data_IF_022242232134
#
_entry.id   IF_022242232134
#
_cell.length_a   1.000
_cell.length_b   1.000
_cell.length_c   1.000
_cell.angle_alpha   90.00
_cell.angle_beta   90.00
_cell.angle_gamma   90.00
#
_symmetry.space_group_name_H-M   'P 1'
#
loop_
_entity.id
_entity.type
_entity.pdbx_description
1 polymer ?
#
# COMPACT_ATOMS: atom_id res chain seq x y z
N UNK A 1 -14.81 20.05 -3.02
CA UNK A 1 -13.27 19.54 -4.11
C UNK A 1 -12.54 18.84 -3.71
N UNK A 2 -12.39 17.49 -3.74
CA UNK A 2 -13.45 16.44 -4.05
C UNK A 2 -12.87 15.25 -3.14
N UNK A 3 -14.01 15.48 -2.11
CA UNK A 3 -13.75 13.93 -1.26
C UNK A 3 -13.47 12.73 -1.26
N UNK A 4 -13.64 12.67 -2.83
CA UNK A 4 -13.43 11.04 -3.84
C UNK A 4 -12.19 11.39 -4.07
N UNK A 5 -11.53 12.75 -4.73
CA UNK A 5 -10.27 12.83 -5.26
C UNK A 5 -8.97 12.99 -3.61
N UNK A 6 -9.75 13.58 -2.93
CA UNK A 6 -9.17 12.99 -1.44
C UNK A 6 -8.84 11.54 -0.77
N UNK A 7 -9.53 10.75 -0.65
CA UNK A 7 -10.16 9.37 -0.46
C UNK A 7 -9.52 8.59 -1.98
N UNK A 8 -9.36 8.59 -3.26
CA UNK A 8 -8.42 8.10 -4.30
C UNK A 8 -6.90 8.52 -4.02
N UNK A 9 -6.64 9.46 -3.43
CA UNK A 9 -5.03 10.29 -3.49
C UNK A 9 -4.85 9.19 -1.80
N UNK A 10 -5.50 9.18 -1.04
CA UNK A 10 -4.99 8.51 0.06
C UNK A 10 -5.21 6.93 -0.21
N UNK A 11 -5.53 6.59 -0.81
CA UNK A 11 -5.68 4.83 -1.28
C UNK A 11 -4.29 4.45 -2.13
N UNK A 12 -3.94 5.37 -2.76
CA UNK A 12 -2.62 5.35 -4.02
C UNK A 12 -1.53 5.90 -2.76
N UNK A 13 -1.42 6.79 -2.16
CA UNK A 13 -0.29 7.05 -0.98
C UNK A 13 -0.53 5.44 -0.51
N UNK A 14 -1.31 4.81 0.21
CA UNK A 14 -1.36 3.70 1.24
C UNK A 14 -0.42 2.59 -0.02
N UNK A 15 -1.23 2.30 -1.18
CA UNK A 15 -0.64 1.25 -1.91
C UNK A 15 0.73 1.76 -2.27
N UNK A 16 1.62 2.87 -2.44
CA UNK A 16 3.11 3.33 -2.90
C UNK A 16 3.62 3.04 -1.18
N UNK A 17 3.34 3.38 -0.56
CA UNK A 17 3.71 3.08 0.98
C UNK A 17 4.06 1.66 1.56
N UNK A 18 3.02 0.92 1.08
CA UNK A 18 3.14 -0.43 1.58
C UNK A 18 4.18 -1.51 0.93
N UNK A 19 3.70 -0.74 -0.28
CA UNK A 19 4.76 -1.74 -1.43
C UNK A 19 6.03 -1.50 -1.30
N UNK A 20 6.86 -0.16 -0.94
CA UNK A 20 8.12 0.38 -1.35
C UNK A 20 8.76 -0.32 0.38
N UNK A 21 7.89 -0.58 1.50
CA UNK A 21 8.18 -0.97 2.78
C UNK A 21 8.50 -2.26 2.96
N UNK A 22 7.58 -3.15 2.25
CA UNK A 22 7.82 -4.44 1.82
C UNK A 22 8.66 -4.82 0.77
N UNK A 23 8.96 -3.86 0.33
CA UNK A 23 10.20 -4.28 -1.32
C UNK A 23 11.50 -4.34 -0.15
N UNK A 24 12.23 -3.09 0.47
CA UNK A 24 12.66 -2.42 1.45
C UNK A 24 12.74 -3.85 2.44
N UNK A 25 11.99 -4.08 2.94
CA UNK A 25 11.82 -5.08 4.00
C UNK A 25 12.15 -6.42 3.58
N UNK A 26 11.59 -6.92 2.52
CA UNK A 26 12.43 -8.45 1.77
C UNK A 26 13.88 -8.50 0.95
N UNK A 27 14.15 -6.85 0.54
CA UNK A 27 15.61 -6.71 0.50
C UNK A 27 16.51 -6.99 1.75
N UNK A 28 15.90 -6.46 3.21
CA UNK A 28 17.26 -6.87 4.26
C UNK A 28 16.88 -8.39 4.57
N UNK A 29 15.80 -8.82 4.51
CA UNK A 29 15.76 -10.51 4.44
C UNK A 29 16.59 -11.31 3.21
N UNK A 30 17.20 -10.75 2.56
CA UNK A 30 17.74 -11.23 1.81
C UNK A 30 17.30 -11.69 0.06
N UNK A 31 15.76 -11.65 0.10
CA UNK A 31 15.09 -11.98 -1.05
C UNK A 31 16.06 -11.10 -2.29
N UNK A 32 15.44 -12.05 -3.49
CA UNK A 32 16.20 -11.60 -4.43
C UNK A 32 14.60 -10.31 -5.62
N UNK A 33 15.37 -9.65 -6.25
CA UNK A 33 14.46 -9.09 -6.89
C UNK A 33 12.62 -9.07 -7.16
N UNK A 34 12.78 -10.48 -7.48
CA UNK A 34 11.50 -11.29 -8.08
C UNK A 34 10.71 -11.23 -6.67
N UNK A 35 11.72 -11.99 -5.60
CA UNK A 35 11.15 -12.17 -4.16
C UNK A 35 10.48 -11.19 -3.83
N UNK A 36 11.63 -10.00 -3.70
CA UNK A 36 11.06 -8.59 -3.30
C UNK A 36 9.76 -7.84 -3.81
N UNK A 37 9.45 -8.14 -5.20
CA UNK A 37 8.68 -8.21 -6.19
C UNK A 37 7.12 -8.73 -6.00
N UNK A 38 7.08 -9.68 -5.60
CA UNK A 38 5.94 -10.64 -5.09
C UNK A 38 5.48 -10.30 -3.58
N UNK A 39 6.30 -10.04 -2.61
CA UNK A 39 6.56 -8.93 -1.00
C UNK A 39 5.43 -7.95 -1.61
N UNK A 40 5.81 -7.08 -2.37
CA UNK A 40 5.61 -5.73 -2.56
C UNK A 40 3.99 -5.87 -2.94
N UNK A 41 3.83 -6.95 -4.08
CA UNK A 41 2.23 -6.86 -4.50
C UNK A 41 1.53 -7.49 -3.47
N UNK A 42 1.81 -8.62 -2.93
CA UNK A 42 1.64 -9.02 -1.55
C UNK A 42 0.68 -7.83 -0.57
N UNK A 43 1.58 -7.05 -0.03
CA UNK A 43 1.39 -6.17 0.72
C UNK A 43 0.49 -5.41 0.20
N UNK A 44 0.36 -5.18 -0.87
CA UNK A 44 -1.07 -3.83 -1.45
C UNK A 44 -2.03 -4.86 -1.55
N UNK A 45 -2.41 -6.22 -2.05
CA UNK A 45 -3.58 -6.84 -1.54
C UNK A 45 -4.13 -6.93 -0.38
N UNK A 46 -3.14 -7.13 0.56
CA UNK A 46 -3.37 -6.87 2.19
C UNK A 46 -4.02 -5.83 2.50
N UNK A 47 -3.63 -4.55 1.89
CA UNK A 47 -4.55 -3.58 2.68
C UNK A 47 -6.02 -3.44 2.51
N UNK A 48 -6.26 -2.53 3.56
CA UNK A 48 -7.84 -2.45 4.24
C UNK A 48 -8.72 -1.75 3.29
N UNK A 49 -9.23 -1.93 2.23
CA UNK A 49 -9.50 -0.65 1.50
C UNK A 49 -11.11 -0.04 1.92
N UNK A 50 -11.42 -1.00 3.34
CA UNK A 50 -12.61 -0.44 3.62
C UNK A 50 -12.50 0.68 4.84
N UNK A 51 -11.32 0.07 5.49
CA UNK A 51 -10.62 1.31 6.26
C UNK A 51 -9.87 2.75 5.65
N UNK A 52 -9.49 2.56 4.52
CA UNK A 52 -9.02 3.39 3.54
C UNK A 52 -9.70 4.31 2.89
N UNK A 53 -11.34 4.01 2.98
CA UNK A 53 -12.42 4.59 2.62
C UNK A 53 -13.13 5.30 3.38
N UNK A 54 -13.30 5.02 4.49
CA UNK A 54 -13.73 5.50 5.60
C UNK A 54 -13.58 7.06 5.92
N UNK A 55 -14.46 8.46 5.68
CA UNK A 55 -14.08 9.62 6.38
C UNK A 55 -14.30 9.55 7.76
N UNK A 56 -12.93 10.69 8.06
CA UNK A 56 -12.61 11.03 9.31
C UNK A 56 -14.07 11.62 10.51
N UNK A 57 -15.28 11.38 9.84
CA UNK A 57 -16.44 11.98 10.73
C UNK A 57 -17.29 10.74 10.34
N UNK A 58 -17.10 9.48 10.34
CA UNK A 58 -17.51 7.64 10.74
C UNK A 58 -17.18 7.18 11.96
#
# INVERSE_FOLDING_TARGET
MDDKLEIAERVRQACLQQALDAWEQAGISGLCGEGRWEVAINAIRQLDIAKLIESPQD
#
